data_IF_661938571662
#
_entry.id   IF_661938571662
#
_cell.length_a   1.000
_cell.length_b   1.000
_cell.length_c   1.000
_cell.angle_alpha   90.00
_cell.angle_beta   90.00
_cell.angle_gamma   90.00
#
_symmetry.space_group_name_H-M   'P 1'
#
loop_
_entity.id
_entity.type
_entity.pdbx_description
1 polymer ?
#
# COMPACT_ATOMS: atom_id res chain seq x y z
N UNK A 1 31.47 -11.48 -2.96
CA UNK A 1 30.92 -10.63 -1.75
C UNK A 1 30.16 -8.90 -2.09
N UNK A 2 30.77 -8.23 -3.35
CA UNK A 2 29.77 -7.13 -4.01
C UNK A 2 28.46 -7.76 -4.33
N UNK A 3 28.65 -9.00 -5.00
CA UNK A 3 27.34 -9.49 -5.56
C UNK A 3 26.23 -9.59 -4.20
N UNK A 4 26.32 -10.19 -3.21
CA UNK A 4 25.27 -10.25 -2.36
C UNK A 4 25.38 -8.58 -1.45
N UNK A 5 25.86 -7.69 -1.40
CA UNK A 5 25.44 -6.22 -1.58
C UNK A 5 24.30 -6.03 -2.26
N UNK A 6 24.91 -5.87 -3.86
CA UNK A 6 23.29 -5.33 -4.53
C UNK A 6 22.53 -6.22 -4.49
N UNK A 7 22.43 -7.90 -4.01
CA UNK A 7 21.58 -8.35 -4.21
C UNK A 7 20.48 -7.81 -3.17
N UNK A 8 21.09 -7.82 -1.96
CA UNK A 8 20.49 -7.22 -0.38
C UNK A 8 19.88 -5.62 -0.76
N UNK A 9 20.30 -4.93 -2.09
CA UNK A 9 20.03 -3.18 -2.01
C UNK A 9 18.48 -3.81 -3.57
N UNK A 10 18.53 -4.95 -4.14
CA UNK A 10 17.74 -5.57 -5.11
C UNK A 10 16.66 -5.49 -4.29
N UNK A 11 16.81 -6.20 -3.16
CA UNK A 11 15.63 -7.27 -2.34
C UNK A 11 15.03 -5.91 -1.57
N UNK A 12 15.80 -5.18 -1.10
CA UNK A 12 14.84 -3.92 -0.25
C UNK A 12 14.39 -3.01 -1.41
N UNK A 13 14.80 -2.74 -2.32
CA UNK A 13 14.36 -1.51 -3.39
C UNK A 13 12.75 -2.59 -3.46
N UNK A 14 12.40 -4.15 -3.97
CA UNK A 14 11.46 -4.74 -4.15
C UNK A 14 10.36 -4.80 -3.21
N UNK A 15 11.06 -5.11 -1.81
CA UNK A 15 10.37 -4.51 -0.11
C UNK A 15 9.88 -3.37 -0.42
N UNK A 16 10.26 -2.41 -0.69
CA UNK A 16 9.59 -1.07 -1.11
C UNK A 16 8.81 -0.90 -1.52
N UNK A 17 8.70 -1.51 -2.82
CA UNK A 17 7.88 -1.31 -3.78
C UNK A 17 6.80 -2.01 -3.68
N UNK A 18 6.86 -3.46 -3.23
CA UNK A 18 5.41 -4.19 -2.78
C UNK A 18 4.53 -3.52 -1.63
N UNK A 19 5.47 -2.63 -0.75
CA UNK A 19 4.73 -2.49 0.56
C UNK A 19 4.17 -0.69 -0.15
N UNK A 20 4.64 -0.25 -0.99
CA UNK A 20 4.42 0.74 -1.27
C UNK A 20 2.66 0.87 -2.28
N UNK A 21 3.24 -0.25 -3.12
CA UNK A 21 1.78 -1.32 -3.63
C UNK A 21 0.65 -1.47 -3.01
N UNK A 22 0.89 -2.02 -1.44
CA UNK A 22 0.09 -2.84 -0.67
C UNK A 22 -0.45 -1.73 0.08
N UNK A 23 0.27 -0.07 0.24
CA UNK A 23 -0.52 0.59 0.90
C UNK A 23 -1.53 1.88 0.31
N UNK A 24 -1.05 1.68 -1.25
CA UNK A 24 -2.00 1.83 -2.34
C UNK A 24 -3.63 1.36 -2.10
N UNK A 25 -3.18 0.10 -1.85
CA UNK A 25 -4.18 -0.67 -1.96
C UNK A 25 -5.23 -0.65 -0.67
N UNK A 26 -4.69 -0.51 0.29
CA UNK A 26 -5.39 0.15 2.03
C UNK A 26 -5.97 1.26 1.57
N UNK A 27 -5.31 2.23 1.08
CA UNK A 27 -5.56 3.67 0.96
C UNK A 27 -7.10 3.51 -0.25
N UNK A 28 -7.11 2.78 -0.60
CA UNK A 28 -8.34 2.71 -1.90
C UNK A 28 -9.38 2.27 -1.02
N UNK A 29 -9.17 1.10 -0.16
CA UNK A 29 -10.19 0.69 0.35
C UNK A 29 -10.63 1.22 1.66
N UNK A 30 -9.84 2.11 1.88
CA UNK A 30 -10.12 3.09 3.05
C UNK A 30 -11.39 4.29 2.53
N UNK A 31 -10.62 4.74 1.26
CA UNK A 31 -11.80 5.42 0.36
C UNK A 31 -13.39 4.52 0.16
N UNK A 32 -12.92 3.72 -0.05
CA UNK A 32 -14.70 3.22 -0.61
C UNK A 32 -14.99 3.26 1.28
N UNK A 33 -14.75 3.05 2.24
CA UNK A 33 -15.28 2.74 3.24
C UNK A 33 -15.73 4.06 3.81
N UNK A 34 -14.95 4.97 3.61
CA UNK A 34 -15.48 6.69 4.07
C UNK A 34 -16.58 7.06 3.18
N UNK A 35 -16.51 6.48 2.04
CA UNK A 35 -17.60 6.96 1.03
C UNK A 35 -18.98 6.10 1.40
N UNK A 36 -19.11 4.99 1.77
CA UNK A 36 -20.16 4.43 2.44
C UNK A 36 -20.76 4.69 3.28
N UNK A 37 -19.65 5.13 4.56
CA UNK A 37 -19.92 5.50 5.49
C UNK A 37 -20.94 7.40 5.06
N UNK A 38 -20.14 8.04 4.41
CA UNK A 38 -20.41 9.37 4.35
C UNK A 38 -22.34 8.87 3.40
N UNK A 39 -22.36 8.03 2.71
CA UNK A 39 -24.13 7.47 2.22
C UNK A 39 -25.05 7.29 3.61
N UNK A 40 -24.14 6.67 4.38
CA UNK A 40 -25.14 6.22 5.45
C UNK A 40 -25.57 7.54 6.23
N UNK A 41 -24.49 8.21 6.74
CA UNK A 41 -24.80 9.85 7.53
C UNK A 41 -26.15 10.49 6.54
N UNK A 42 -25.95 10.80 5.27
CA UNK A 42 -26.84 10.91 4.15
C UNK A 42 -28.87 10.58 4.30
N UNK A 43 -28.37 9.50 4.53
CA UNK A 43 -29.68 8.64 4.76
C UNK A 43 -30.23 9.09 5.98
N UNK A 44 -29.67 8.97 6.64
CA UNK A 44 -29.73 9.30 8.37
C UNK A 44 -30.04 10.69 8.44
#
# INVERSE_FOLDING_TARGET
MQGSKIIQIADLIEEKLRKEQELEFYEKEMQKLLFRMSLVRHEI
#
